data_IF_252876829036
#
_entry.id   IF_252876829036
#
_cell.length_a   1.000
_cell.length_b   1.000
_cell.length_c   1.000
_cell.angle_alpha   90.00
_cell.angle_beta   90.00
_cell.angle_gamma   90.00
#
_symmetry.space_group_name_H-M   'P 1'
#
loop_
_entity.id
_entity.type
_entity.pdbx_description
1 polymer ?
#
# COMPACT_ATOMS: atom_id res chain seq x y z
N UNK A 1 0.64 8.98 5.43
CA UNK A 1 0.35 10.10 4.32
C UNK A 1 0.46 11.71 4.80
N UNK A 2 -0.61 11.80 5.53
CA UNK A 2 -1.21 13.44 5.84
C UNK A 2 0.34 13.54 6.68
N UNK A 3 0.48 12.40 7.84
CA UNK A 3 1.63 13.21 8.68
C UNK A 3 3.25 13.32 8.00
N UNK A 4 3.05 12.82 6.66
CA UNK A 4 4.65 13.21 5.51
C UNK A 4 4.20 14.54 4.65
N UNK A 5 2.92 15.53 4.81
CA UNK A 5 2.61 16.53 4.10
C UNK A 5 2.56 16.44 2.82
N UNK A 6 2.16 15.31 2.30
CA UNK A 6 2.10 14.89 0.60
C UNK A 6 0.82 15.63 0.42
N UNK A 7 1.01 16.10 -0.96
CA UNK A 7 -0.05 17.19 -1.23
C UNK A 7 -2.05 16.74 -1.37
N UNK A 8 -2.72 17.78 -1.05
CA UNK A 8 -3.93 16.72 -0.77
C UNK A 8 -4.83 16.29 -1.66
N UNK A 9 -4.52 16.72 -3.28
CA UNK A 9 -4.97 16.00 -4.70
C UNK A 9 -4.22 14.83 -4.77
N UNK A 10 -2.73 14.34 -4.40
CA UNK A 10 -2.12 13.35 -4.07
C UNK A 10 -3.19 12.28 -3.79
N UNK A 11 -3.50 12.88 -2.46
CA UNK A 11 -4.17 11.79 -1.43
C UNK A 11 -5.47 11.50 -2.03
N UNK A 12 -5.91 12.45 -2.40
CA UNK A 12 -7.39 11.96 -2.73
C UNK A 12 -7.50 11.17 -4.18
N UNK A 13 -6.47 11.59 -5.35
CA UNK A 13 -6.29 10.55 -6.08
C UNK A 13 -6.24 9.03 -5.48
N UNK A 14 -4.59 8.72 -4.83
CA UNK A 14 -4.69 7.80 -4.13
C UNK A 14 -6.12 6.99 -3.73
N UNK A 15 -6.85 7.96 -2.87
CA UNK A 15 -8.33 7.09 -2.17
C UNK A 15 -8.61 6.84 -3.19
N UNK A 16 -9.08 7.20 -4.36
CA UNK A 16 -10.02 7.07 -5.90
C UNK A 16 -9.30 5.41 -6.03
N UNK A 17 -8.21 5.49 -6.71
CA UNK A 17 -6.90 4.49 -6.95
C UNK A 17 -7.25 3.27 -6.39
N UNK A 18 -7.48 3.64 -4.71
CA UNK A 18 -7.48 2.30 -3.61
C UNK A 18 -9.02 1.92 -3.48
N UNK A 19 -10.41 2.86 -3.79
CA UNK A 19 -11.54 2.56 -3.27
C UNK A 19 -12.24 1.88 -4.72
N UNK A 20 -12.97 0.92 -4.31
CA UNK A 20 -14.09 -0.11 -4.93
C UNK A 20 -13.49 -1.21 -6.02
N UNK A 21 -12.14 -1.54 -5.86
CA UNK A 21 -11.20 -2.14 -6.35
C UNK A 21 -11.73 -3.38 -6.21
N UNK A 22 -11.95 -4.33 -7.57
CA UNK A 22 -12.10 -5.88 -7.83
C UNK A 22 -11.25 -6.56 -8.54
N UNK A 23 -11.09 -7.25 -8.12
CA UNK A 23 -9.80 -8.68 -9.42
C UNK A 23 -10.61 -9.47 -9.53
N UNK A 24 -9.68 -10.17 -10.86
CA UNK A 24 -10.37 -11.46 -10.97
C UNK A 24 -9.05 -12.46 -11.26
N UNK A 25 -9.07 -13.57 -10.95
CA UNK A 25 -7.60 -15.31 -11.13
C UNK A 25 -8.22 -15.20 -12.53
N UNK A 26 -6.79 -15.26 -13.48
CA UNK A 26 -7.17 -16.01 -14.77
C UNK A 26 -6.19 -17.36 -15.04
N UNK A 27 -6.64 -18.31 -15.30
CA UNK A 27 -5.61 -19.63 -15.17
C UNK A 27 -6.22 -20.57 -15.99
N UNK A 28 -5.53 -21.05 -17.12
CA UNK A 28 -5.74 -22.43 -18.00
C UNK A 28 -6.98 -22.20 -18.42
N UNK A 29 -7.32 -21.32 -18.94
CA UNK A 29 -8.90 -21.21 -19.92
C UNK A 29 -10.16 -20.40 -18.82
N UNK A 30 -9.99 -20.75 -17.56
CA UNK A 30 -10.81 -20.16 -16.41
C UNK A 30 -10.98 -19.11 -16.22
N UNK A 31 -11.66 -18.07 -15.76
CA UNK A 31 -11.62 -16.57 -15.44
C UNK A 31 -12.84 -16.78 -13.75
N UNK A 32 -12.11 -16.64 -13.05
CA UNK A 32 -13.16 -16.46 -12.30
C UNK A 32 -14.01 -15.24 -11.89
N UNK A 33 -15.04 -15.14 -10.98
CA UNK A 33 -15.55 -14.29 -10.85
C UNK A 33 -15.09 -13.30 -9.75
N UNK A 34 -15.68 -11.96 -9.90
CA UNK A 34 -14.99 -10.93 -9.61
C UNK A 34 -14.78 -10.63 -7.74
N UNK A 35 -13.71 -10.43 -7.22
CA UNK A 35 -13.76 -10.37 -6.16
C UNK A 35 -13.27 -9.21 -5.97
N UNK A 36 -13.86 -8.58 -4.90
CA UNK A 36 -13.87 -7.82 -4.05
C UNK A 36 -12.38 -7.61 -3.03
N UNK A 37 -11.56 -6.48 -3.48
CA UNK A 37 -10.62 -6.01 -3.14
C UNK A 37 -10.33 -5.01 -1.50
N UNK A 38 -10.08 -5.70 -0.58
CA UNK A 38 -10.90 -4.88 1.12
C UNK A 38 -9.45 -4.02 1.29
N UNK A 39 -8.63 -4.62 1.19
CA UNK A 39 -7.35 -4.02 1.48
C UNK A 39 -5.88 -4.27 1.01
N UNK A 40 -4.76 -3.93 1.31
CA UNK A 40 -3.72 -3.79 0.43
C UNK A 40 -3.70 -2.89 -0.61
N UNK A 41 -2.60 -2.83 -1.09
CA UNK A 41 -2.22 -2.19 -2.67
C UNK A 41 -2.05 -3.30 -3.76
N UNK A 42 -2.25 -2.46 -5.18
CA UNK A 42 -1.99 -3.78 -6.90
C UNK A 42 -0.94 -3.85 -6.59
N UNK A 43 -0.83 -5.47 -6.57
CA UNK A 43 0.94 -5.59 -7.26
C UNK A 43 1.14 -5.73 -8.24
N UNK A 44 2.43 -5.14 -8.69
CA UNK A 44 2.85 -5.34 -10.04
C UNK A 44 2.92 -3.66 -10.74
N UNK A 45 1.78 -2.79 -9.93
CA UNK A 45 1.64 -0.99 -10.05
C UNK A 45 2.83 -0.56 -9.71
N UNK A 46 3.37 0.36 -10.25
CA UNK A 46 4.67 0.98 -9.96
C UNK A 46 4.10 2.05 -8.73
N UNK A 47 2.85 2.50 -8.93
CA UNK A 47 2.12 3.74 -7.58
C UNK A 47 2.53 2.56 -6.38
N UNK A 48 2.00 1.52 -6.51
CA UNK A 48 1.92 0.58 -5.05
C UNK A 48 3.51 0.30 -4.65
N UNK A 49 4.35 0.30 -5.10
CA UNK A 49 5.79 0.65 -4.10
C UNK A 49 6.18 1.78 -3.75
N UNK A 50 5.91 2.99 -4.07
CA UNK A 50 5.98 4.44 -3.47
C UNK A 50 4.83 4.54 -2.36
N UNK A 51 3.60 3.94 -2.71
CA UNK A 51 2.51 3.86 -1.34
C UNK A 51 3.11 3.07 -0.32
N UNK A 52 3.93 1.63 -0.42
CA UNK A 52 4.31 1.17 0.16
C UNK A 52 5.18 1.58 1.13
N UNK A 53 6.41 2.34 0.52
CA UNK A 53 7.40 3.17 1.12
C UNK A 53 6.61 4.24 2.27
N UNK A 54 5.62 5.25 1.51
CA UNK A 54 5.23 5.85 2.27
C UNK A 54 4.57 5.62 3.75
N UNK A 55 3.54 4.27 3.83
CA UNK A 55 2.90 3.56 4.80
C UNK A 55 4.02 2.93 5.47
N UNK A 56 5.56 2.39 4.86
CA UNK A 56 5.88 1.87 5.61
C UNK A 56 7.08 2.99 6.64
N UNK A 57 7.52 4.02 6.15
CA UNK A 57 7.84 5.34 6.76
C UNK A 57 7.98 5.71 8.11
N UNK A 58 6.87 5.50 8.80
CA UNK A 58 6.24 5.47 9.75
C UNK A 58 7.04 4.61 11.05
N UNK A 59 6.54 3.61 10.78
CA UNK A 59 7.61 2.30 11.45
C UNK A 59 9.06 2.43 11.24
N UNK A 60 9.49 3.05 10.48
CA UNK A 60 11.07 3.23 10.14
C UNK A 60 11.34 4.05 11.54
N UNK A 61 10.59 4.98 11.43
CA UNK A 61 10.96 6.04 12.55
C UNK A 61 10.91 6.14 13.71
N UNK A 62 9.86 4.89 14.09
CA UNK A 62 9.42 4.20 15.53
C UNK A 62 10.88 3.36 16.08
N UNK A 63 10.95 2.13 14.50
CA UNK A 63 12.01 1.46 14.81
C UNK A 63 13.62 2.23 15.26
N UNK A 64 13.83 3.30 14.63
CA UNK A 64 15.10 4.41 14.90
C UNK A 64 15.32 4.69 16.59
N UNK A 65 13.94 5.20 17.06
CA UNK A 65 13.93 5.51 18.14
C UNK A 65 14.06 4.67 19.46
N UNK A 66 14.12 3.02 18.98
CA UNK A 66 14.21 2.70 19.92
C UNK A 66 15.98 2.31 19.99
N UNK A 67 16.52 2.66 20.83
CA UNK A 67 18.51 2.10 21.09
C UNK A 67 18.27 0.81 20.49
N UNK A 68 19.24 0.43 20.10
CA UNK A 68 19.49 -1.30 19.72
C UNK A 68 19.85 -1.53 21.35
N UNK A 69 19.17 -2.49 21.18
CA UNK A 69 19.83 -3.54 22.25
C UNK A 69 20.79 -4.44 21.68
N UNK A 70 21.96 -4.09 21.49
CA UNK A 70 23.22 -4.28 21.52
C UNK A 70 22.84 -6.11 22.00
N UNK A 71 22.51 -7.17 21.24
CA UNK A 71 22.46 -8.46 21.64
C UNK A 71 23.89 -8.30 22.07
N UNK A 72 24.00 -8.60 23.64
CA UNK A 72 24.42 -9.46 24.65
C UNK A 72 24.96 -10.95 23.81
#
# INVERSE_FOLDING_TARGET
>A
MRMRRIPRELIIFTEQVLTGRKTQLRFDGYVSEWIPIVNGIGQGDPLSMILYIIYSSDLIDIAKKRPGREAL
#
